data_IF_076912421038
#
_entry.id   IF_076912421038
#
_cell.length_a   1.000
_cell.length_b   1.000
_cell.length_c   1.000
_cell.angle_alpha   90.00
_cell.angle_beta   90.00
_cell.angle_gamma   90.00
#
_symmetry.space_group_name_H-M   'P 1'
#
loop_
_entity.id
_entity.type
_entity.pdbx_description
1 polymer ?
#
# COMPACT_ATOMS: atom_id res chain seq x y z
N UNK A 1 64.62 62.22 24.09
CA UNK A 1 64.56 61.28 23.01
C UNK A 1 64.80 60.29 23.13
N UNK A 2 63.96 59.32 23.15
CA UNK A 2 64.44 57.81 22.98
C UNK A 2 62.91 57.37 21.90
N UNK A 3 63.46 56.62 20.57
CA UNK A 3 63.27 56.65 19.59
C UNK A 3 61.83 54.91 19.85
N UNK A 4 61.26 54.99 19.50
CA UNK A 4 59.88 53.92 19.67
C UNK A 4 60.44 52.65 18.33
N UNK A 5 60.78 51.60 18.76
CA UNK A 5 61.33 50.17 17.82
C UNK A 5 59.96 50.25 16.59
N UNK A 6 60.39 50.18 15.66
CA UNK A 6 59.86 50.32 14.49
C UNK A 6 58.63 48.58 14.99
N UNK A 7 57.61 48.55 14.33
CA UNK A 7 56.69 47.53 14.37
C UNK A 7 57.20 46.16 13.71
N UNK A 8 58.16 45.20 14.60
CA UNK A 8 58.55 43.80 13.30
C UNK A 8 56.82 43.23 13.56
N UNK A 9 56.90 42.88 11.61
CA UNK A 9 55.42 42.08 11.56
C UNK A 9 54.91 40.93 12.47
N UNK A 10 54.44 41.47 13.47
CA UNK A 10 53.47 40.39 13.87
C UNK A 10 52.27 39.37 12.79
N UNK A 11 53.36 38.61 12.47
CA UNK A 11 53.14 37.40 11.24
C UNK A 11 51.86 36.82 12.31
N UNK A 12 50.74 36.96 11.38
CA UNK A 12 49.39 36.24 12.21
C UNK A 12 49.52 35.55 12.76
N UNK A 13 49.14 35.13 14.22
CA UNK A 13 49.15 34.62 15.00
C UNK A 13 48.64 32.81 13.96
N UNK A 14 48.94 31.85 14.44
CA UNK A 14 47.76 30.62 13.77
C UNK A 14 46.60 30.71 14.36
N UNK A 15 46.18 30.96 15.04
CA UNK A 15 45.34 31.54 16.13
C UNK A 15 44.34 31.68 14.78
N UNK A 16 44.80 32.98 14.50
CA UNK A 16 44.05 33.75 13.31
C UNK A 16 43.99 32.62 11.94
N UNK A 17 44.93 32.21 11.50
CA UNK A 17 44.46 30.84 10.12
C UNK A 17 43.49 30.04 10.53
N UNK A 18 43.61 29.83 11.85
CA UNK A 18 42.44 28.76 11.90
C UNK A 18 40.94 29.45 12.19
N UNK A 19 40.95 30.46 12.36
CA UNK A 19 39.63 31.34 12.78
C UNK A 19 39.20 32.03 11.33
N UNK A 20 40.25 32.38 10.38
CA UNK A 20 40.01 33.34 9.84
C UNK A 20 38.66 32.88 8.39
N UNK A 21 38.86 32.18 8.17
CA UNK A 21 37.09 31.32 7.52
C UNK A 21 35.93 32.13 8.22
N UNK A 22 36.06 32.12 9.91
CA UNK A 22 34.89 32.35 10.71
C UNK A 22 34.65 34.35 10.46
N UNK A 23 36.39 34.44 10.41
CA UNK A 23 36.03 36.36 10.72
C UNK A 23 35.52 36.44 9.31
N UNK A 24 35.95 35.95 8.21
CA UNK A 24 35.57 36.74 6.93
C UNK A 24 34.15 36.21 6.49
N UNK A 25 34.02 34.93 6.81
CA UNK A 25 32.38 34.88 7.03
C UNK A 25 31.44 35.87 8.02
N UNK A 26 31.67 36.29 9.04
CA UNK A 26 31.08 37.27 9.42
C UNK A 26 31.20 38.77 9.52
N UNK A 27 32.24 38.88 8.68
CA UNK A 27 32.78 40.57 8.38
C UNK A 27 31.94 41.05 7.80
N UNK A 28 31.65 42.82 8.75
CA UNK A 28 30.77 43.33 7.73
C UNK A 28 30.56 43.55 6.62
N UNK A 29 31.76 43.41 5.70
CA UNK A 29 31.94 43.81 4.35
C UNK A 29 31.55 42.55 3.52
N UNK A 30 31.38 41.04 4.02
CA UNK A 30 31.05 39.55 3.80
C UNK A 30 30.06 39.25 4.76
N UNK A 31 29.50 40.04 5.08
CA UNK A 31 27.97 39.32 6.34
C UNK A 31 26.56 38.54 5.22
N UNK A 32 26.78 38.72 3.35
CA UNK A 32 25.93 38.00 2.48
C UNK A 32 25.45 36.77 3.39
N UNK A 33 26.72 35.76 3.42
CA UNK A 33 26.87 34.49 3.98
C UNK A 33 25.82 34.12 5.15
N UNK A 34 26.01 34.80 6.25
CA UNK A 34 25.50 34.96 8.10
C UNK A 34 24.16 35.30 7.26
N UNK A 35 23.61 36.31 6.70
CA UNK A 35 22.48 37.27 6.52
C UNK A 35 21.67 36.29 5.97
N UNK A 36 22.00 35.57 4.79
CA UNK A 36 21.36 34.23 3.90
C UNK A 36 20.82 33.45 4.71
N UNK A 37 21.86 32.97 5.56
CA UNK A 37 21.57 31.79 6.63
C UNK A 37 20.39 32.28 7.12
N UNK A 38 20.39 33.08 7.94
CA UNK A 38 19.73 33.83 9.18
C UNK A 38 18.21 34.02 7.79
N UNK A 39 18.00 34.01 7.14
CA UNK A 39 16.85 34.25 6.24
C UNK A 39 16.69 32.98 5.61
N UNK A 40 17.29 31.91 5.73
CA UNK A 40 16.75 30.50 5.22
C UNK A 40 16.35 29.79 6.76
N UNK A 41 16.75 29.96 7.58
CA UNK A 41 16.32 29.64 9.20
C UNK A 41 14.84 30.31 9.11
N UNK A 42 15.07 31.76 8.94
CA UNK A 42 13.53 31.92 9.44
C UNK A 42 12.37 31.99 8.14
N UNK A 43 12.39 31.86 7.28
CA UNK A 43 11.61 30.54 6.00
C UNK A 43 11.67 29.49 6.67
N UNK A 44 12.34 28.93 7.20
CA UNK A 44 12.01 27.37 7.63
C UNK A 44 10.70 27.52 8.80
N UNK A 45 11.45 28.10 9.60
CA UNK A 45 10.60 28.65 10.66
C UNK A 45 9.25 28.63 10.73
N UNK A 46 9.22 29.41 9.84
CA UNK A 46 7.87 29.95 9.25
C UNK A 46 7.38 29.15 8.97
N UNK A 47 7.93 27.99 8.10
CA UNK A 47 6.82 27.20 7.19
C UNK A 47 6.89 25.96 8.30
N UNK A 48 7.78 26.00 9.23
CA UNK A 48 7.31 24.55 10.31
C UNK A 48 6.05 25.51 11.06
N UNK A 49 5.80 26.64 11.40
CA UNK A 49 4.99 27.35 11.84
C UNK A 49 3.55 27.07 11.08
N UNK A 50 3.49 27.43 10.13
CA UNK A 50 2.26 27.20 9.37
C UNK A 50 1.85 25.54 9.42
N UNK A 51 2.87 24.71 8.72
CA UNK A 51 2.62 23.51 8.79
C UNK A 51 2.23 22.33 10.37
N UNK A 52 2.21 23.48 11.14
CA UNK A 52 1.82 23.01 12.56
C UNK A 52 0.08 23.59 12.60
N UNK A 53 0.19 25.08 12.28
CA UNK A 53 -0.90 25.71 12.02
C UNK A 53 -2.56 25.18 11.36
N UNK A 54 -1.75 24.84 10.09
CA UNK A 54 -2.49 24.26 8.56
C UNK A 54 -3.23 22.68 9.73
N UNK A 55 -4.44 22.60 9.74
CA UNK A 55 -5.43 21.55 10.27
C UNK A 55 -4.55 20.15 10.46
N UNK A 56 -4.10 19.90 11.42
CA UNK A 56 -3.07 18.47 12.05
C UNK A 56 -3.59 17.54 11.06
N UNK A 57 -4.39 17.00 9.72
CA UNK A 57 -4.61 16.14 8.64
C UNK A 57 -3.27 16.05 7.79
N UNK A 58 -2.49 16.87 7.47
CA UNK A 58 -1.56 17.21 6.39
C UNK A 58 -0.27 17.07 7.59
N UNK A 59 -0.03 15.36 7.11
CA UNK A 59 1.65 15.00 7.73
C UNK A 59 2.31 15.42 6.67
N UNK A 60 3.49 15.96 7.23
CA UNK A 60 4.06 16.54 6.12
C UNK A 60 5.65 16.83 6.95
N UNK A 61 6.61 16.15 5.98
CA UNK A 61 8.38 16.29 6.31
C UNK A 61 8.87 17.71 6.06
N UNK A 62 9.80 17.79 6.94
CA UNK A 62 10.58 19.27 6.90
C UNK A 62 11.34 19.29 5.66
N UNK A 63 12.06 18.10 5.82
CA UNK A 63 13.24 17.88 4.31
C UNK A 63 12.65 17.47 3.00
N UNK A 64 11.09 17.65 2.98
CA UNK A 64 10.19 18.19 1.94
C UNK A 64 9.69 19.43 1.71
N UNK A 65 10.19 20.09 2.57
CA UNK A 65 10.08 21.71 2.32
C UNK A 65 10.83 22.95 1.18
N UNK A 66 10.82 23.20 0.60
CA UNK A 66 11.58 24.15 -0.61
C UNK A 66 12.70 25.15 0.67
N UNK A 67 12.36 25.66 1.64
CA UNK A 67 13.11 26.30 2.95
C UNK A 67 14.56 25.34 3.63
N UNK A 68 13.74 23.49 3.48
CA UNK A 68 14.86 22.97 4.10
C UNK A 68 15.63 22.78 2.91
N UNK A 69 15.17 22.46 2.09
CA UNK A 69 16.58 22.22 0.73
C UNK A 69 17.46 23.58 0.29
N UNK A 70 16.84 24.93 0.09
CA UNK A 70 17.55 26.31 0.10
C UNK A 70 18.61 25.88 1.61
N UNK A 71 18.24 26.06 2.93
CA UNK A 71 18.67 25.88 3.99
C UNK A 71 20.09 25.01 3.46
N UNK A 72 19.51 23.58 3.16
CA UNK A 72 20.53 22.25 3.20
C UNK A 72 21.98 22.80 1.58
N UNK A 73 21.17 23.69 1.13
CA UNK A 73 22.12 24.38 -0.33
C UNK A 73 23.39 24.96 0.24
N UNK A 74 22.58 26.26 1.35
CA UNK A 74 23.61 27.39 1.89
C UNK A 74 24.98 26.55 2.90
N UNK A 75 24.35 25.63 3.09
CA UNK A 75 25.51 25.01 3.89
C UNK A 75 26.42 23.99 3.26
N UNK A 76 25.73 23.77 2.19
CA UNK A 76 27.46 23.44 1.42
C UNK A 76 28.71 24.58 1.25
N UNK A 77 27.99 25.57 1.49
CA UNK A 77 28.93 26.56 0.68
C UNK A 77 29.73 27.69 2.52
N UNK A 78 28.88 27.21 3.58
CA UNK A 78 29.47 27.80 4.56
C UNK A 78 30.54 26.99 5.26
N UNK A 79 31.54 27.85 6.12
CA UNK A 79 32.58 27.18 6.93
C UNK A 79 32.07 25.91 7.56
N UNK A 80 32.87 25.05 8.03
CA UNK A 80 32.52 24.07 8.64
C UNK A 80 31.63 23.80 9.44
N UNK A 81 32.57 24.60 11.13
CA UNK A 81 31.73 24.67 12.12
C UNK A 81 30.55 25.19 11.43
N UNK A 82 29.90 25.85 11.03
CA UNK A 82 28.86 26.57 10.60
C UNK A 82 27.64 25.73 10.19
N UNK A 83 28.31 25.18 9.16
CA UNK A 83 27.57 23.97 7.84
C UNK A 83 27.20 23.23 9.31
N UNK A 84 28.48 22.35 10.26
CA UNK A 84 27.70 21.23 11.02
C UNK A 84 27.15 22.12 12.06
N UNK A 85 26.91 23.03 12.45
CA UNK A 85 25.72 23.59 14.04
C UNK A 85 24.62 23.72 13.04
N UNK A 86 24.62 24.06 12.01
CA UNK A 86 23.13 24.35 11.58
C UNK A 86 22.65 22.83 10.91
N UNK A 87 23.74 21.97 10.06
CA UNK A 87 23.10 20.80 10.24
C UNK A 87 22.58 20.01 10.99
N UNK A 88 23.25 19.95 12.02
CA UNK A 88 22.70 19.33 13.56
C UNK A 88 21.57 19.62 13.39
N UNK A 89 20.80 20.80 13.89
CA UNK A 89 19.60 21.37 13.83
C UNK A 89 18.55 20.95 12.85
N UNK A 90 18.93 21.27 11.56
CA UNK A 90 18.34 20.44 10.52
C UNK A 90 17.90 19.22 10.62
N UNK A 91 19.00 17.77 11.12
CA UNK A 91 18.91 16.71 11.14
C UNK A 91 17.90 16.32 12.45
N UNK A 92 18.14 17.48 13.75
CA UNK A 92 17.32 16.88 14.72
C UNK A 92 15.75 17.52 14.43
N UNK A 93 15.36 19.15 13.44
CA UNK A 93 14.14 18.83 13.16
C UNK A 93 13.50 17.72 12.15
N UNK A 94 14.30 17.42 11.53
CA UNK A 94 14.11 16.09 10.61
C UNK A 94 13.74 15.06 11.17
N UNK A 95 14.38 14.85 12.21
CA UNK A 95 14.52 13.28 12.77
C UNK A 95 12.85 13.55 13.94
N UNK A 96 12.73 14.81 14.39
CA UNK A 96 11.21 15.33 15.04
C UNK A 96 10.05 15.17 13.95
N UNK A 97 10.37 15.88 12.76
CA UNK A 97 9.33 15.37 12.07
C UNK A 97 8.53 14.29 11.18
N UNK A 98 9.83 13.48 11.06
CA UNK A 98 9.53 11.93 10.89
C UNK A 98 8.94 11.38 11.65
N UNK A 99 9.35 11.72 13.46
CA UNK A 99 8.34 11.14 14.48
C UNK A 99 7.52 11.45 14.25
N UNK A 100 7.01 12.54 14.27
CA UNK A 100 5.22 12.87 14.27
C UNK A 100 4.57 12.25 13.01
N UNK A 101 5.09 12.42 12.00
CA UNK A 101 4.64 11.66 10.92
C UNK A 101 4.21 10.17 11.06
N UNK A 102 5.44 9.36 11.26
CA UNK A 102 5.34 8.30 11.99
C UNK A 102 3.95 8.18 13.16
N UNK A 103 4.07 8.57 13.97
CA UNK A 103 2.91 8.49 14.93
C UNK A 103 1.61 8.91 14.59
N UNK A 104 1.35 10.17 13.70
CA UNK A 104 0.25 10.59 13.05
C UNK A 104 -0.48 9.22 11.86
N UNK A 105 0.46 9.02 11.45
CA UNK A 105 -0.12 7.98 10.60
C UNK A 105 -0.82 6.95 11.25
N UNK A 106 0.27 6.04 12.03
CA UNK A 106 -0.57 5.20 12.63
C UNK A 106 -1.74 5.49 13.85
N UNK A 107 -1.72 6.59 14.44
CA UNK A 107 -3.67 6.81 14.92
C UNK A 107 -4.25 6.52 13.99
N UNK A 108 -3.99 7.32 12.94
CA UNK A 108 -5.04 7.32 12.03
C UNK A 108 -5.28 6.32 11.24
N UNK A 109 -4.14 5.50 11.22
CA UNK A 109 -4.26 4.07 11.07
C UNK A 109 -5.33 2.81 11.53
N UNK A 110 -5.06 3.00 13.06
CA UNK A 110 -5.55 2.76 13.91
C UNK A 110 -6.80 3.30 14.40
N UNK A 111 -7.69 4.52 14.18
CA UNK A 111 -8.76 4.97 14.46
C UNK A 111 -9.64 4.97 12.98
N UNK A 112 -9.07 4.53 11.80
CA UNK A 112 -9.71 4.20 10.37
C UNK A 112 -9.74 3.21 9.94
N UNK A 113 -8.49 2.72 9.27
CA UNK A 113 -8.31 1.60 8.41
C UNK A 113 -8.29 0.40 9.42
N UNK A 114 -7.73 0.55 10.48
CA UNK A 114 -8.14 -1.28 10.84
C UNK A 114 -9.31 -1.15 11.82
N UNK A 115 -10.13 -0.01 12.21
CA UNK A 115 -11.13 0.01 12.38
C UNK A 115 -11.76 -0.88 11.35
N UNK A 116 -12.08 -0.66 10.11
CA UNK A 116 -12.26 -1.38 9.02
C UNK A 116 -12.03 -2.54 8.83
N UNK A 117 -10.76 -3.01 8.71
CA UNK A 117 -10.11 -4.09 8.53
C UNK A 117 -10.33 -5.35 9.44
N UNK A 118 -11.15 -4.82 11.07
CA UNK A 118 -11.60 -5.53 11.92
C UNK A 118 -12.76 -6.20 12.13
N UNK A 119 -13.67 -5.31 10.81
CA UNK A 119 -15.47 -5.72 10.50
C UNK A 119 -15.48 -7.33 9.67
N UNK A 120 -14.01 -7.25 8.38
CA UNK A 120 -13.99 -8.63 8.10
C UNK A 120 -12.91 -9.61 8.34
N UNK A 121 -12.01 -8.78 8.85
CA UNK A 121 -10.82 -10.03 9.53
C UNK A 121 -11.61 -11.32 10.28
N UNK A 122 -11.12 -12.53 10.29
CA UNK A 122 -10.80 -13.86 11.16
C UNK A 122 -12.19 -14.15 10.13
N UNK A 123 -13.29 -13.61 9.44
CA UNK A 123 -14.18 -14.00 8.47
C UNK A 123 -14.02 -14.47 6.90
N UNK A 124 -14.76 -15.41 6.71
CA UNK A 124 -14.65 -16.05 5.11
C UNK A 124 -14.81 -14.70 4.13
N UNK A 125 -13.91 -14.62 3.59
CA UNK A 125 -12.87 -15.07 3.12
C UNK A 125 -11.38 -14.78 3.24
N UNK A 126 -11.25 -14.07 4.47
CA UNK A 126 -10.36 -13.60 5.51
C UNK A 126 -9.91 -14.36 6.91
N UNK A 127 -10.58 -15.18 6.69
CA UNK A 127 -10.23 -16.12 7.74
C UNK A 127 -11.05 -17.78 7.48
N UNK A 128 -11.37 -18.32 8.66
CA UNK A 128 -12.23 -19.54 8.55
C UNK A 128 -13.35 -19.28 9.93
N UNK A 129 -13.74 -18.25 10.06
CA UNK A 129 -15.24 -17.45 10.50
C UNK A 129 -16.45 -17.31 9.37
N UNK A 130 -17.85 -17.08 10.36
CA UNK A 130 -18.23 -16.69 9.07
C UNK A 130 -18.72 -15.59 8.37
N UNK A 131 -19.11 -16.40 6.96
CA UNK A 131 -19.38 -15.25 5.86
C UNK A 131 -19.51 -13.93 6.08
N UNK A 132 -17.96 -12.95 5.49
CA UNK A 132 -18.29 -11.59 5.38
C UNK A 132 -19.39 -11.12 4.81
N UNK A 133 -20.64 -10.47 5.19
CA UNK A 133 -21.64 -10.08 4.36
C UNK A 133 -20.79 -9.23 2.95
N UNK A 134 -21.59 -9.44 1.57
CA UNK A 134 -21.04 -8.45 -0.07
C UNK A 134 -20.97 -7.09 0.62
N UNK A 135 -21.82 -6.24 1.09
CA UNK A 135 -21.95 -5.43 1.55
C UNK A 135 -20.14 -4.78 2.60
N UNK A 136 -20.29 -5.32 3.02
CA UNK A 136 -18.96 -5.18 3.84
C UNK A 136 -17.74 -5.45 3.59
N UNK A 137 -17.64 -6.57 2.44
CA UNK A 137 -16.69 -6.56 1.45
C UNK A 137 -16.68 -5.67 0.35
N UNK A 138 -17.54 -5.22 -0.05
CA UNK A 138 -17.82 -3.58 -1.35
C UNK A 138 -17.05 -2.74 -0.53
N UNK A 139 -17.60 -2.54 0.81
CA UNK A 139 -17.22 -1.35 1.43
C UNK A 139 -15.89 -0.70 2.06
N UNK A 140 -15.67 -1.92 2.74
CA UNK A 140 -13.57 -2.12 2.98
C UNK A 140 -12.85 -2.18 1.98
N UNK A 141 -13.18 -2.70 0.53
CA UNK A 141 -12.07 -3.21 0.34
C UNK A 141 -11.99 -2.98 -1.84
N UNK A 142 -13.54 -2.40 -2.18
CA UNK A 142 -13.99 -1.69 -3.19
C UNK A 142 -13.49 -0.56 -4.09
N UNK A 143 -13.51 -0.20 -5.07
CA UNK A 143 -12.84 1.27 -5.42
C UNK A 143 -13.38 2.11 -4.52
N UNK A 144 -13.10 3.16 -4.12
CA UNK A 144 -13.25 4.47 -2.86
C UNK A 144 -14.10 3.36 -1.83
N UNK A 145 -13.77 2.77 -1.49
CA UNK A 145 -14.36 2.10 0.02
C UNK A 145 -12.90 2.51 0.60
N UNK A 146 -13.21 1.76 2.16
CA UNK A 146 -12.67 2.78 3.30
C UNK A 146 -11.10 2.31 3.31
N UNK A 147 -10.46 1.47 3.01
CA UNK A 147 -8.87 1.22 2.62
C UNK A 147 -8.71 1.50 1.90
N UNK A 148 -9.33 1.85 0.71
CA UNK A 148 -8.66 2.82 -0.65
C UNK A 148 -9.07 4.12 -0.72
N UNK A 149 -9.76 5.21 0.37
CA UNK A 149 -9.80 6.21 0.86
C UNK A 149 -8.56 5.96 1.92
N UNK A 150 -8.66 5.56 2.84
CA UNK A 150 -7.27 5.73 3.52
C UNK A 150 -5.90 6.11 2.99
N UNK A 151 -5.54 5.12 1.97
CA UNK A 151 -4.62 4.53 0.93
C UNK A 151 -4.27 5.85 0.23
N UNK A 152 -5.21 6.67 -0.56
CA UNK A 152 -5.32 7.79 -1.59
C UNK A 152 -4.91 8.91 -0.22
N UNK A 153 -5.59 9.39 1.22
CA UNK A 153 -5.31 10.24 1.34
C UNK A 153 -3.92 10.34 2.66
N UNK A 154 -3.63 9.16 3.09
CA UNK A 154 -2.77 9.03 3.75
C UNK A 154 -1.33 8.59 3.52
N UNK A 155 -1.53 7.88 2.23
CA UNK A 155 0.02 7.30 2.14
C UNK A 155 0.30 7.44 0.30
N UNK A 156 -1.01 7.68 -0.30
CA UNK A 156 -0.10 7.71 -1.74
C UNK A 156 0.83 8.72 -1.93
N UNK A 157 1.00 9.85 -1.19
CA UNK A 157 2.01 10.54 -1.48
C UNK A 157 3.06 9.99 -1.12
N UNK A 158 3.67 9.17 -0.92
CA UNK A 158 4.45 8.24 0.15
C UNK A 158 5.33 7.20 -0.79
N UNK A 159 4.01 7.07 -1.47
CA UNK A 159 4.09 5.61 -2.07
C UNK A 159 4.60 5.77 -3.61
N UNK A 160 5.46 4.99 -4.00
CA UNK A 160 5.84 4.48 -5.49
C UNK A 160 4.91 3.28 -6.35
N UNK A 161 3.90 3.66 -6.85
CA UNK A 161 2.85 2.75 -7.03
C UNK A 161 2.87 2.30 -8.90
N UNK A 162 3.69 3.06 -9.19
CA UNK A 162 4.15 2.53 -10.71
C UNK A 162 5.31 1.41 -10.88
N UNK A 163 5.20 0.90 -9.59
CA UNK A 163 6.65 -0.57 -9.76
C UNK A 163 6.04 -1.88 -8.79
N UNK A 164 6.34 -3.07 -8.63
CA UNK A 164 5.66 -3.94 -8.40
C UNK A 164 6.84 -4.31 -7.98
N UNK A 165 7.41 -5.34 -6.36
CA UNK A 165 6.61 -4.66 -5.56
C UNK A 165 6.53 -3.26 -5.40
N UNK A 166 5.75 -2.61 -4.84
CA UNK A 166 5.34 -1.11 -3.90
C UNK A 166 6.52 -0.86 -3.53
N UNK A 167 7.01 0.74 -3.57
CA UNK A 167 8.07 1.00 -2.65
C UNK A 167 7.96 2.44 -1.84
N UNK A 168 8.40 2.79 -0.80
CA UNK A 168 8.32 3.94 -0.55
C UNK A 168 9.20 5.28 -1.98
N UNK A 169 8.61 6.33 -2.07
CA UNK A 169 9.57 7.41 -2.37
C UNK A 169 10.35 7.86 -1.60
N UNK A 170 11.77 7.71 -2.34
CA UNK A 170 12.88 8.13 -2.05
C UNK A 170 13.18 9.12 -0.88
N UNK A 171 12.42 10.12 -1.10
CA UNK A 171 12.76 11.41 -0.25
C UNK A 171 11.67 11.15 0.84
N UNK A 172 11.06 10.01 1.20
CA UNK A 172 10.52 9.06 2.25
C UNK A 172 10.87 8.23 3.40
N UNK A 173 11.76 7.59 2.50
CA UNK A 173 12.91 6.37 2.65
C UNK A 173 13.26 6.38 4.13
N UNK A 174 13.71 7.27 4.51
CA UNK A 174 14.41 7.63 6.07
C UNK A 174 12.89 7.60 7.33
N UNK A 175 11.61 7.83 6.77
CA UNK A 175 10.33 7.51 7.94
C UNK A 175 10.74 5.76 8.38
N UNK A 176 11.42 4.98 7.90
CA UNK A 176 11.48 4.11 8.14
C UNK A 176 10.46 2.76 8.63
N UNK A 177 8.99 3.34 7.72
CA UNK A 177 8.04 2.44 7.99
C UNK A 177 7.87 1.56 7.20
N UNK A 178 7.83 -0.05 8.10
CA UNK A 178 7.70 -1.07 7.22
C UNK A 178 7.68 -1.86 6.12
N UNK A 179 8.28 -2.14 4.77
CA UNK A 179 7.60 -2.08 3.51
C UNK A 179 6.28 -3.48 3.93
N UNK A 180 6.13 -4.04 4.52
CA UNK A 180 4.78 -5.17 5.12
C UNK A 180 3.83 -4.31 4.95
N UNK A 181 3.65 -2.87 5.28
CA UNK A 181 2.58 -1.92 4.90
C UNK A 181 2.33 -1.94 3.26
N UNK A 182 3.48 -1.66 2.54
CA UNK A 182 3.43 -1.68 1.23
C UNK A 182 2.67 -2.90 0.64
N UNK A 183 3.26 -4.15 0.99
CA UNK A 183 2.60 -5.04 0.80
C UNK A 183 1.43 -5.39 0.97
N UNK A 184 0.99 -4.86 1.73
CA UNK A 184 -0.85 -5.03 2.18
C UNK A 184 -1.84 -4.29 1.48
N UNK A 185 -1.34 -2.96 1.08
CA UNK A 185 -1.92 -2.08 0.02
C UNK A 185 -2.25 -2.61 -1.30
N UNK A 186 -0.71 -3.15 -1.70
CA UNK A 186 -0.54 -3.56 -2.86
C UNK A 186 -0.78 -4.73 -3.16
N UNK A 187 -1.22 -5.80 -2.35
CA UNK A 187 -2.42 -6.99 -2.15
C UNK A 187 -3.97 -6.57 -2.26
N UNK A 188 -4.44 -5.23 -1.63
CA UNK A 188 -6.05 -4.84 -1.51
C UNK A 188 -6.03 -4.45 -3.12
N UNK A 189 -5.00 -3.82 -3.51
CA UNK A 189 -5.42 -3.62 -5.03
C UNK A 189 -6.01 -4.25 -5.77
N UNK A 190 -4.93 -5.37 -6.14
CA UNK A 190 -4.92 -6.83 -6.67
C UNK A 190 -6.10 -7.33 -6.27
N UNK A 191 -6.85 -7.49 -5.40
CA UNK A 191 -7.70 -8.22 -5.30
C UNK A 191 -9.05 -7.18 -5.64
N UNK A 192 -8.67 -6.03 -5.60
CA UNK A 192 -10.01 -4.77 -5.63
C UNK A 192 -9.99 -4.51 -7.71
N UNK A 193 -9.03 -5.20 -7.89
CA UNK A 193 -9.13 -5.04 -9.51
C UNK A 193 -9.78 -6.61 -10.05
N UNK A 194 -9.76 -7.70 -9.07
CA UNK A 194 -10.19 -9.17 -9.62
C UNK A 194 -11.68 -9.11 -9.08
N UNK A 195 -11.99 -8.38 -8.30
CA UNK A 195 -12.98 -8.74 -7.85
C UNK A 195 -14.40 -7.36 -7.98
N UNK A 196 -13.16 -6.31 -8.78
CA UNK A 196 -14.02 -4.73 -9.09
C UNK A 196 -13.79 -4.00 -10.27
N UNK A 197 -13.73 -5.44 -11.51
CA UNK A 197 -13.29 -4.96 -12.93
C UNK A 197 -13.62 -3.53 -13.05
N UNK A 198 -13.14 -3.11 -14.18
CA UNK A 198 -13.31 -1.46 -14.83
C UNK A 198 -14.24 -0.25 -14.00
N UNK A 199 -13.26 -0.33 -12.43
CA UNK A 199 -14.30 0.28 -11.74
C UNK A 199 -15.65 0.37 -10.99
N UNK A 200 -16.00 -0.92 -11.17
CA UNK A 200 -17.39 -1.90 -10.25
C UNK A 200 -17.23 -1.20 -9.34
N UNK A 201 -18.56 -0.47 -8.92
CA UNK A 201 -19.04 -0.58 -7.31
C UNK A 201 -19.17 -2.19 -6.32
N UNK A 202 -19.91 -2.65 -6.93
CA UNK A 202 -20.28 -3.81 -7.00
C UNK A 202 -19.25 -4.75 -7.16
N UNK A 203 -19.21 -5.55 -6.14
CA UNK A 203 -18.38 -6.62 -5.74
C UNK A 203 -18.80 -7.94 -7.37
N UNK A 204 -17.86 -8.53 -8.45
CA UNK A 204 -18.06 -9.61 -8.86
C UNK A 204 -17.43 -9.99 -9.98
N UNK A 205 -17.45 -10.98 -10.55
CA UNK A 205 -16.57 -11.18 -11.29
C UNK A 205 -17.10 -12.37 -12.43
N UNK A 206 -16.60 -12.11 -14.22
CA UNK A 206 -17.68 -12.90 -15.04
C UNK A 206 -16.07 -13.95 -15.28
N UNK A 207 -16.46 -15.37 -15.19
CA UNK A 207 -15.15 -16.20 -15.70
C UNK A 207 -15.86 -17.36 -16.72
N UNK A 208 -15.35 -17.30 -17.45
CA UNK A 208 -15.16 -18.61 -18.19
C UNK A 208 -14.56 -20.18 -17.47
N UNK A 209 -15.68 -21.49 -17.81
CA UNK A 209 -15.37 -22.84 -17.02
C UNK A 209 -15.82 -23.62 -18.26
N UNK A 210 -14.19 -24.12 -18.54
CA UNK A 210 -14.05 -25.29 -19.90
C UNK A 210 -13.52 -27.12 -18.62
N UNK A 211 -14.78 -27.37 -19.05
CA UNK A 211 -14.46 -28.66 -18.25
C UNK A 211 -13.48 -30.09 -19.02
N UNK A 212 -12.71 -30.53 -18.14
CA UNK A 212 -11.98 -31.65 -19.09
C UNK A 212 -11.63 -32.71 -18.18
N UNK A 213 -13.08 -33.08 -18.25
CA UNK A 213 -13.71 -34.49 -17.19
C UNK A 213 -13.68 -35.88 -18.10
N UNK A 214 -13.09 -37.33 -17.92
CA UNK A 214 -13.80 -38.17 -18.63
C UNK A 214 -14.49 -38.49 -16.40
N UNK A 215 -15.72 -39.04 -16.16
CA UNK A 215 -16.34 -39.17 -15.46
C UNK A 215 -17.14 -40.79 -16.08
N UNK A 216 -16.74 -41.79 -15.80
CA UNK A 216 -17.47 -43.05 -16.38
C UNK A 216 -18.72 -42.74 -15.97
N UNK A 217 -19.82 -43.49 -16.71
CA UNK A 217 -21.28 -43.19 -16.18
C UNK A 217 -21.56 -41.94 -16.24
N UNK A 218 -21.01 -41.03 -16.35
CA UNK A 218 -22.10 -39.54 -16.17
C UNK A 218 -22.71 -39.29 -17.33
N UNK A 219 -23.74 -39.29 -17.72
CA UNK A 219 -24.46 -38.28 -19.12
C UNK A 219 -24.20 -36.85 -19.40
N UNK A 220 -24.05 -35.87 -17.99
CA UNK A 220 -24.16 -34.84 -17.81
C UNK A 220 -23.42 -34.38 -16.36
N UNK A 221 -22.87 -33.31 -16.43
CA UNK A 221 -21.83 -32.54 -15.20
C UNK A 221 -22.34 -31.28 -15.24
N UNK A 222 -23.20 -30.60 -14.02
CA UNK A 222 -23.47 -29.59 -13.90
C UNK A 222 -23.21 -28.55 -12.77
N UNK A 223 -22.52 -28.08 -13.24
CA UNK A 223 -22.37 -26.93 -12.39
C UNK A 223 -23.45 -25.50 -12.16
N UNK A 224 -23.73 -24.99 -11.26
CA UNK A 224 -24.19 -23.84 -10.98
C UNK A 224 -23.63 -23.19 -10.20
N UNK A 225 -23.94 -21.86 -9.92
CA UNK A 225 -22.96 -20.30 -9.63
C UNK A 225 -24.23 -19.34 -9.60
N UNK A 226 -24.85 -19.07 -8.12
CA UNK A 226 -25.17 -17.77 -7.93
C UNK A 226 -26.94 -18.23 -8.61
N UNK A 227 -27.19 -19.22 -8.93
CA UNK A 227 -28.27 -19.75 -9.87
C UNK A 227 -28.38 -19.73 -11.17
N UNK A 228 -27.44 -19.25 -12.00
CA UNK A 228 -26.97 -19.83 -13.27
C UNK A 228 -25.99 -21.08 -13.28
N UNK A 229 -26.50 -22.07 -14.20
CA UNK A 229 -26.09 -23.36 -14.19
C UNK A 229 -25.30 -23.31 -15.69
N UNK A 230 -24.26 -24.46 -16.05
CA UNK A 230 -23.39 -24.60 -16.95
C UNK A 230 -23.66 -26.45 -17.16
N UNK A 231 -24.04 -26.76 -17.98
CA UNK A 231 -24.24 -28.30 -18.47
C UNK A 231 -23.12 -28.84 -19.65
N UNK A 232 -22.15 -29.26 -18.69
CA UNK A 232 -21.20 -30.15 -19.73
C UNK A 232 -21.54 -31.73 -19.89
N UNK A 233 -21.49 -31.90 -21.31
CA UNK A 233 -22.05 -33.61 -21.58
C UNK A 233 -20.52 -33.96 -22.31
N UNK A 234 -20.52 -35.14 -21.31
CA UNK A 234 -19.03 -35.97 -21.12
C UNK A 234 -18.31 -35.97 -22.47
N UNK A 235 -18.58 -35.74 -23.36
CA UNK A 235 -17.62 -35.98 -24.61
C UNK A 235 -17.94 -34.63 -26.05
N UNK A 236 -18.20 -33.54 -25.50
CA UNK A 236 -17.83 -32.10 -26.31
C UNK A 236 -16.92 -30.96 -24.76
N UNK A 237 -15.92 -30.63 -25.23
CA UNK A 237 -15.08 -29.84 -24.64
C UNK A 237 -15.84 -28.57 -24.86
N UNK A 238 -16.89 -27.75 -24.19
CA UNK A 238 -17.64 -26.84 -24.65
C UNK A 238 -17.53 -25.65 -22.91
N UNK A 239 -17.03 -24.18 -23.47
CA UNK A 239 -16.83 -23.23 -22.41
C UNK A 239 -18.13 -22.71 -22.26
N UNK A 240 -18.43 -22.30 -20.68
CA UNK A 240 -19.45 -21.84 -20.39
C UNK A 240 -18.97 -20.55 -19.38
N UNK A 241 -19.56 -19.52 -19.74
CA UNK A 241 -19.70 -18.13 -19.25
C UNK A 241 -20.32 -18.09 -17.69
N UNK A 242 -20.10 -17.79 -16.54
CA UNK A 242 -20.66 -17.52 -15.23
C UNK A 242 -20.44 -16.26 -14.91
N UNK A 243 -21.04 -15.93 -13.72
CA UNK A 243 -21.01 -14.68 -13.19
C UNK A 243 -20.89 -14.98 -11.16
N UNK A 244 -20.06 -14.57 -10.17
CA UNK A 244 -20.02 -14.67 -9.48
C UNK A 244 -20.75 -13.03 -9.11
N UNK A 245 -21.35 -12.64 -8.15
CA UNK A 245 -22.05 -13.83 -7.36
C UNK A 245 -23.22 -14.16 -7.93
N UNK A 246 -23.62 -13.44 -9.34
CA UNK A 246 -24.76 -14.42 -10.10
C UNK A 246 -26.06 -13.43 -9.84
N UNK A 247 -26.89 -13.67 -10.30
CA UNK A 247 -28.72 -13.49 -10.38
C UNK A 247 -29.17 -13.83 -8.99
N UNK A 248 -28.75 -14.83 -8.09
CA UNK A 248 -29.21 -15.43 -6.76
C UNK A 248 -28.28 -16.22 -5.87
N UNK A 249 -27.50 -15.10 -5.66
CA UNK A 249 -26.11 -15.43 -4.88
C UNK A 249 -26.44 -16.64 -3.45
N UNK A 250 -27.87 -16.40 -2.97
CA UNK A 250 -28.22 -17.16 -1.75
C UNK A 250 -27.96 -18.50 -2.28
N UNK A 251 -28.17 -18.77 -3.90
CA UNK A 251 -28.02 -20.22 -4.01
C UNK A 251 -26.84 -21.06 -4.08
N UNK A 252 -25.86 -20.21 -3.77
CA UNK A 252 -24.04 -20.44 -3.53
C UNK A 252 -24.23 -21.34 -4.97
N UNK A 253 -22.77 -22.02 -4.85
CA UNK A 253 -22.52 -23.11 -6.16
C UNK A 253 -22.50 -24.98 -5.87
N UNK A 254 -23.04 -25.13 -6.84
CA UNK A 254 -23.12 -26.70 -6.72
C UNK A 254 -22.27 -27.39 -7.88
N UNK A 255 -22.29 -28.80 -7.44
CA UNK A 255 -21.67 -29.30 -8.74
C UNK A 255 -22.54 -30.50 -8.49
N UNK A 256 -22.65 -31.34 -9.90
CA UNK A 256 -24.11 -32.09 -9.35
C UNK A 256 -23.87 -33.13 -10.78
N UNK A 257 -23.70 -34.22 -10.63
CA UNK A 257 -23.53 -35.58 -11.42
C UNK A 257 -24.84 -36.22 -11.52
N UNK A 258 -25.25 -36.51 -12.82
CA UNK A 258 -26.21 -36.98 -13.43
C UNK A 258 -25.76 -38.27 -14.30
N UNK A 259 -26.06 -39.72 -13.74
CA UNK A 259 -25.94 -40.98 -14.28
C UNK A 259 -26.63 -41.21 -15.34
N UNK A 260 -26.18 -42.43 -16.24
CA UNK A 260 -27.16 -42.82 -17.44
C UNK A 260 -28.49 -43.74 -16.68
N UNK A 261 -28.22 -43.94 -15.91
CA UNK A 261 -29.34 -44.75 -14.86
C UNK A 261 -30.43 -43.81 -14.29
N UNK A 262 -30.06 -42.34 -14.53
CA UNK A 262 -31.47 -41.67 -13.64
C UNK A 262 -31.28 -41.50 -12.68
N UNK A 263 -30.85 -42.45 -11.84
CA UNK A 263 -30.99 -42.66 -10.70
C UNK A 263 -30.42 -42.44 -9.53
N UNK A 264 -28.87 -42.64 -9.65
CA UNK A 264 -28.03 -41.67 -9.30
C UNK A 264 -27.70 -40.19 -9.43
N UNK A 265 -27.83 -39.47 -8.61
CA UNK A 265 -27.33 -37.81 -8.50
C UNK A 265 -26.14 -37.33 -7.23
N UNK A 266 -25.06 -37.69 -7.57
CA UNK A 266 -24.32 -37.04 -6.80
C UNK A 266 -23.80 -35.72 -7.10
N UNK A 267 -23.84 -34.73 -5.29
CA UNK A 267 -23.79 -33.12 -5.47
C UNK A 267 -22.71 -32.68 -4.09
N UNK A 268 -22.03 -31.79 -4.90
CA UNK A 268 -21.52 -31.37 -3.71
C UNK A 268 -21.98 -29.79 -3.86
N UNK A 269 -22.72 -29.06 -2.74
CA UNK A 269 -23.32 -27.70 -2.82
C UNK A 269 -22.73 -26.95 -1.48
N UNK A 270 -22.34 -26.27 -1.77
CA UNK A 270 -22.12 -24.28 -0.71
C UNK A 270 -23.18 -23.42 -0.93
N UNK A 271 -23.96 -23.18 -0.05
CA UNK A 271 -25.04 -22.31 -0.21
C UNK A 271 -24.25 -20.91 -0.46
N UNK A 272 -25.10 -19.57 -0.12
CA UNK A 272 -24.16 -18.21 0.60
C UNK A 272 -23.68 -17.57 -0.80
N UNK A 273 -23.48 -16.74 -0.74
CA UNK A 273 -22.86 -15.79 -1.61
C UNK A 273 -21.57 -16.00 -1.77
N UNK A 274 -20.68 -16.74 -0.62
CA UNK A 274 -19.58 -17.10 -1.20
C UNK A 274 -19.10 -18.46 -1.46
N UNK A 275 -20.48 -19.33 -1.34
CA UNK A 275 -20.49 -20.69 -2.19
C UNK A 275 -19.54 -21.00 -3.20
N UNK A 276 -19.17 -20.35 -4.21
CA UNK A 276 -18.15 -20.67 -4.97
C UNK A 276 -16.95 -20.51 -4.65
N UNK A 277 -16.75 -19.54 -3.70
CA UNK A 277 -15.50 -19.77 -3.16
C UNK A 277 -14.78 -21.25 -2.12
N UNK A 278 -16.04 -22.06 -1.45
CA UNK A 278 -16.15 -22.99 -0.79
C UNK A 278 -15.55 -24.09 -1.71
N UNK A 279 -16.58 -24.15 -2.65
CA UNK A 279 -16.46 -24.86 -3.42
C UNK A 279 -15.01 -25.11 -4.01
N UNK A 280 -14.40 -24.35 -4.64
CA UNK A 280 -12.94 -24.50 -4.97
C UNK A 280 -12.24 -24.29 -4.06
N UNK A 281 -12.00 -23.84 -2.45
CA UNK A 281 -11.34 -24.44 -1.67
C UNK A 281 -11.15 -25.67 -1.10
N UNK A 282 -12.62 -26.49 -1.16
CA UNK A 282 -12.64 -27.69 -1.07
C UNK A 282 -12.01 -28.80 -2.61
N UNK A 283 -11.89 -27.92 -3.23
CA UNK A 283 -11.16 -28.78 -4.77
C UNK A 283 -9.68 -28.62 -4.91
N UNK A 284 -8.97 -27.59 -3.51
CA UNK A 284 -7.31 -27.48 -3.74
C UNK A 284 -6.81 -26.92 -4.96
N UNK A 285 -7.40 -25.91 -5.60
CA UNK A 285 -6.92 -26.02 -7.16
C UNK A 285 -5.58 -25.79 -7.23
N UNK A 286 -4.97 -25.61 -8.24
CA UNK A 286 -3.87 -25.37 -8.46
C UNK A 286 -3.36 -24.19 -9.47
N UNK A 287 -2.65 -23.23 -9.14
CA UNK A 287 -2.75 -21.71 -10.15
C UNK A 287 -1.83 -22.41 -11.15
N UNK A 288 -2.21 -22.39 -12.44
CA UNK A 288 -1.14 -22.23 -13.69
C UNK A 288 -0.79 -21.11 -13.55
N UNK A 289 1.02 -21.19 -13.87
CA UNK A 289 2.03 -20.30 -13.71
C UNK A 289 2.54 -19.36 -15.09
N UNK A 290 1.05 -19.38 -15.81
CA UNK A 290 0.92 -18.09 -16.89
C UNK A 290 -0.50 -17.91 -17.28
N UNK A 291 -0.79 -16.71 -16.90
CA UNK A 291 -2.26 -16.30 -17.41
C UNK A 291 -3.43 -16.46 -16.12
N UNK A 292 -4.53 -16.03 -16.78
CA UNK A 292 -5.76 -15.57 -15.61
C UNK A 292 -6.43 -17.25 -15.76
N UNK A 293 -5.84 -18.54 -15.91
CA UNK A 293 -6.57 -19.66 -16.11
C UNK A 293 -5.87 -20.37 -14.53
N UNK A 294 -6.78 -21.29 -13.69
CA UNK A 294 -6.26 -21.89 -13.13
C UNK A 294 -6.68 -23.12 -13.41
N UNK A 295 -6.16 -24.15 -13.35
CA UNK A 295 -6.36 -25.65 -13.53
C UNK A 295 -6.60 -26.38 -12.41
N UNK A 296 -7.93 -26.58 -11.80
CA UNK A 296 -8.51 -27.43 -11.12
C UNK A 296 -8.72 -28.83 -11.36
N UNK A 297 -8.27 -29.95 -10.75
CA UNK A 297 -8.11 -31.38 -10.88
C UNK A 297 -8.66 -31.41 -9.41
N UNK A 298 -10.11 -31.43 -9.46
CA UNK A 298 -11.12 -32.06 -8.58
C UNK A 298 -10.44 -33.64 -8.38
N UNK A 299 -10.14 -34.12 -7.53
CA UNK A 299 -10.15 -35.18 -6.70
C UNK A 299 -11.64 -35.47 -5.79
N UNK A 300 -12.53 -35.62 -6.45
CA UNK A 300 -13.78 -36.33 -6.33
C UNK A 300 -13.52 -37.31 -5.72
N UNK A 301 -12.94 -37.50 -4.53
CA UNK A 301 -13.37 -38.68 -3.33
C UNK A 301 -14.39 -39.22 -3.40
N UNK A 302 -15.16 -40.04 -4.30
CA UNK A 302 -16.38 -41.01 -4.23
C UNK A 302 -16.13 -41.63 -2.74
N UNK A 303 -15.93 -41.64 -1.80
CA UNK A 303 -16.20 -42.32 -0.59
C UNK A 303 -17.40 -43.08 -0.71
N UNK A 304 -17.21 -44.61 -0.31
CA UNK A 304 -18.79 -45.17 -0.75
C UNK A 304 -19.54 -45.49 1.12
N UNK A 305 -21.06 -45.36 0.86
CA UNK A 305 -21.47 -45.58 1.65
C UNK A 305 -22.03 -44.77 2.77
#
# INVERSE_FOLDING_TARGET
MRTIPEDEGIETPLVNEHFEQLWVYASEEQTAGVNELQRALRTLHAAVVQMAEKDGNELQLIATLPAAAELQHLLGDAPPFVARLVGDLLDDANTASESDVRTGLNQRWRTQGLRECKRVEGNYPFGTGSEVPIFDFQRVLGHNGELDKFFKKELAAYVDTDVSPWRWRRRFASLGIDVGVLRFFEKLAEIREAFFPLGATEAGTDFGVTLYAEVPDASEIILSVGGSEAIFEAKVPRSFQLSWPGNSPIKGAEVRLVFNDGTDTRRVAFGGTWGLFYLLDSLKPQPMVRGNSARIRPIVNVADR
#
